data_IF_721564029772
#
_entry.id   IF_721564029772
#
_cell.length_a   1.000
_cell.length_b   1.000
_cell.length_c   1.000
_cell.angle_alpha   90.00
_cell.angle_beta   90.00
_cell.angle_gamma   90.00
#
_symmetry.space_group_name_H-M   'P 1'
#
loop_
_entity.id
_entity.type
_entity.pdbx_description
1 polymer ?
#
# COMPACT_ATOMS: atom_id res chain seq x y z
N UNK A 1 24.73 15.78 17.57
CA UNK A 1 23.41 15.18 17.76
C UNK A 1 22.96 15.59 18.80
N UNK A 2 23.21 15.53 19.87
CA UNK A 2 22.35 16.17 21.10
C UNK A 2 22.05 17.20 20.94
N UNK A 3 22.58 18.34 20.64
CA UNK A 3 22.30 19.51 20.29
C UNK A 3 21.70 20.06 18.82
N UNK A 4 21.68 18.90 17.88
CA UNK A 4 20.57 18.99 17.17
C UNK A 4 19.53 19.08 17.46
N UNK A 5 19.25 18.04 18.60
CA UNK A 5 17.67 17.51 18.78
C UNK A 5 17.36 18.37 19.54
N UNK A 6 18.50 19.01 20.76
CA UNK A 6 17.25 20.34 21.71
C UNK A 6 17.36 21.23 20.81
N UNK A 7 18.35 21.50 19.55
CA UNK A 7 17.66 22.69 18.36
C UNK A 7 16.18 22.51 18.19
N UNK A 8 15.68 21.23 18.08
CA UNK A 8 14.53 20.84 16.93
C UNK A 8 13.38 21.14 18.00
N UNK A 9 13.59 20.55 19.14
CA UNK A 9 12.73 20.49 20.57
C UNK A 9 12.49 21.49 20.65
N UNK A 10 13.62 22.76 20.44
CA UNK A 10 13.40 24.02 20.94
C UNK A 10 12.16 25.06 19.88
N UNK A 11 12.38 24.35 18.57
CA UNK A 11 11.46 25.03 17.71
C UNK A 11 10.06 25.50 17.86
N UNK A 12 9.18 25.88 17.04
CA UNK A 12 7.56 26.33 17.49
C UNK A 12 7.37 25.32 16.80
N UNK A 13 6.07 24.62 18.49
CA UNK A 13 5.47 23.75 18.46
C UNK A 13 4.17 24.08 17.58
N UNK A 14 3.76 23.17 16.66
CA UNK A 14 2.65 23.59 16.05
C UNK A 14 1.25 22.84 16.47
N UNK A 15 1.02 23.15 17.07
CA UNK A 15 -0.78 22.77 17.66
C UNK A 15 -1.49 21.99 16.59
N UNK A 16 -2.30 20.82 16.28
CA UNK A 16 -2.86 20.37 15.32
C UNK A 16 -4.25 21.05 15.85
N UNK A 17 -4.62 21.33 14.41
CA UNK A 17 -6.32 21.53 14.44
C UNK A 17 -7.22 20.10 15.14
N UNK A 18 -7.55 20.20 16.24
CA UNK A 18 -8.35 18.98 17.20
C UNK A 18 -9.44 18.34 16.63
N UNK A 19 -10.08 19.10 15.88
CA UNK A 19 -10.99 18.50 14.49
C UNK A 19 -10.55 17.56 13.40
N UNK A 20 -9.76 18.01 12.66
CA UNK A 20 -8.92 17.97 11.35
C UNK A 20 -8.18 16.48 12.14
N UNK A 21 -7.52 17.07 13.23
CA UNK A 21 -7.33 15.51 13.85
C UNK A 21 -8.12 14.53 14.21
N UNK A 22 -8.75 14.30 14.75
CA UNK A 22 -10.55 13.50 15.18
C UNK A 22 -10.67 13.15 13.38
N UNK A 23 -11.10 14.00 12.43
CA UNK A 23 -11.29 13.63 11.33
C UNK A 23 -10.34 12.34 10.63
N UNK A 24 -8.99 13.03 10.61
CA UNK A 24 -7.51 11.68 10.26
C UNK A 24 -8.32 10.51 10.82
N UNK A 25 -8.21 10.55 12.44
CA UNK A 25 -7.84 9.33 12.96
C UNK A 25 -9.21 8.21 13.15
N UNK A 26 -10.73 9.10 12.82
CA UNK A 26 -11.57 8.45 12.40
C UNK A 26 -11.73 7.51 10.69
N UNK A 27 -11.81 8.52 9.78
CA UNK A 27 -11.74 8.00 8.49
C UNK A 27 -10.54 7.55 7.70
N UNK A 28 -9.33 7.95 7.82
CA UNK A 28 -7.66 8.15 7.29
C UNK A 28 -6.77 6.82 7.64
N UNK A 29 -6.65 6.67 9.32
CA UNK A 29 -6.10 5.95 9.82
C UNK A 29 -6.50 4.54 10.06
N UNK A 30 -5.76 3.37 9.46
CA UNK A 30 -6.40 2.34 9.71
C UNK A 30 -6.26 1.73 11.27
N UNK A 31 -7.33 1.04 10.70
CA UNK A 31 -8.02 -0.05 12.12
C UNK A 31 -8.20 -1.42 11.74
N UNK A 32 -7.64 -1.26 10.59
CA UNK A 32 -7.65 -3.14 10.35
C UNK A 32 -8.73 -3.95 10.14
N UNK A 33 -10.07 -3.33 10.20
CA UNK A 33 -11.12 -3.85 10.06
C UNK A 33 -11.81 -3.78 9.07
N UNK A 34 -11.35 -4.52 7.94
CA UNK A 34 -11.64 -4.73 6.45
C UNK A 34 -13.32 -5.57 6.55
N UNK A 35 -14.26 -4.97 5.88
CA UNK A 35 -15.18 -5.42 5.47
C UNK A 35 -15.79 -6.29 4.51
N UNK A 36 -14.71 -6.22 3.64
CA UNK A 36 -14.50 -6.58 1.76
C UNK A 36 -12.70 -7.47 2.04
N UNK A 37 -12.89 -8.38 0.88
CA UNK A 37 -11.50 -8.72 0.71
C UNK A 37 -11.11 -7.55 -0.08
N UNK A 38 -9.83 -7.29 -0.05
CA UNK A 38 -8.89 -5.75 -0.36
C UNK A 38 -7.91 -6.63 -0.65
N UNK A 39 -7.17 -5.94 -2.04
CA UNK A 39 -5.90 -6.24 -3.10
C UNK A 39 -5.35 -5.29 -2.55
N UNK A 40 -4.60 -4.72 -2.03
CA UNK A 40 -3.36 -3.54 -2.50
C UNK A 40 -2.43 -3.61 -3.73
N UNK A 41 -2.00 -2.81 -3.80
CA UNK A 41 -1.04 -2.44 -5.41
C UNK A 41 0.03 -1.27 -5.21
N UNK A 42 1.11 -1.68 -4.82
CA UNK A 42 1.97 -0.91 -4.41
C UNK A 42 3.97 -0.51 -5.65
N UNK A 43 4.41 0.53 -5.69
CA UNK A 43 5.66 0.66 -6.26
C UNK A 43 6.83 0.39 -5.57
N UNK A 44 7.63 -0.49 -6.35
CA UNK A 44 8.84 -0.18 -4.59
C UNK A 44 9.44 0.75 -4.71
N UNK A 45 9.71 2.02 -5.97
CA UNK A 45 10.51 3.21 -5.80
C UNK A 45 9.26 4.43 -5.95
N UNK A 46 8.16 4.81 -4.68
CA UNK A 46 7.42 4.91 -4.34
C UNK A 46 7.90 6.36 -3.32
N UNK A 47 8.32 7.74 -4.02
CA UNK A 47 9.08 8.61 -2.97
C UNK A 47 7.69 9.84 -2.46
N UNK A 48 6.53 9.32 -2.41
CA UNK A 48 5.34 10.20 -2.60
C UNK A 48 4.67 9.49 -0.94
N UNK A 49 4.18 8.28 -1.37
CA UNK A 49 3.48 7.39 -0.77
C UNK A 49 4.70 5.95 -0.02
N UNK A 50 5.08 6.14 1.05
CA UNK A 50 6.65 4.80 1.07
C UNK A 50 6.03 3.98 1.10
N UNK A 51 6.89 3.09 0.55
CA UNK A 51 6.25 1.28 0.28
C UNK A 51 6.30 0.79 2.13
N UNK A 52 7.01 1.04 3.07
CA UNK A 52 6.76 0.96 4.67
C UNK A 52 5.35 1.25 4.96
N UNK A 53 4.52 2.17 4.40
CA UNK A 53 2.93 2.08 4.52
C UNK A 53 1.93 1.17 4.45
N UNK A 54 2.70 0.16 3.55
CA UNK A 54 1.95 -1.19 3.47
C UNK A 54 2.41 -2.32 4.28
N UNK A 55 3.60 -1.96 5.32
CA UNK A 55 3.87 -3.30 6.25
C UNK A 55 3.20 -2.35 7.54
N UNK A 56 3.14 -1.12 8.00
CA UNK A 56 1.92 -0.59 8.65
C UNK A 56 0.36 -1.12 8.67
N UNK A 57 -0.10 -0.81 7.15
CA UNK A 57 -1.32 -1.58 7.09
C UNK A 57 -1.54 -2.95 7.53
N UNK A 58 -0.50 -4.08 6.54
CA UNK A 58 -0.42 -5.34 7.31
C UNK A 58 -0.38 -5.54 8.72
N UNK A 59 0.46 -4.99 9.19
CA UNK A 59 0.40 -4.96 10.75
C UNK A 59 -0.97 -4.44 11.68
N UNK A 60 -1.60 -3.36 11.19
CA UNK A 60 -2.89 -3.39 12.13
C UNK A 60 -3.54 -4.16 11.39
N UNK A 61 -4.14 -4.54 9.96
CA UNK A 61 -5.02 -6.13 9.93
C UNK A 61 -4.70 -6.92 10.10
N UNK A 62 -3.72 -7.34 10.52
CA UNK A 62 -3.72 -8.57 10.88
C UNK A 62 -3.24 -8.70 12.67
N UNK A 63 -3.40 -7.39 13.77
CA UNK A 63 -3.37 -6.85 15.23
C UNK A 63 -4.97 -7.53 14.58
N UNK A 64 -5.94 -6.99 14.25
CA UNK A 64 -7.23 -7.23 14.18
C UNK A 64 -7.97 -8.36 13.72
N UNK A 65 -6.98 -9.40 13.61
CA UNK A 65 -7.59 -10.76 12.72
C UNK A 65 -8.11 -11.13 11.96
N UNK A 66 -7.91 -10.13 10.89
CA UNK A 66 -8.14 -9.94 9.45
C UNK A 66 -7.21 -10.15 8.42
N UNK A 67 -6.24 -10.80 8.71
CA UNK A 67 -5.03 -11.19 7.95
C UNK A 67 -5.14 -11.58 6.58
N UNK A 68 -6.72 -12.61 6.48
CA UNK A 68 -7.39 -13.07 4.86
C UNK A 68 -8.21 -12.17 4.53
N UNK A 69 -8.00 -11.26 4.56
CA UNK A 69 -8.75 -9.90 4.02
C UNK A 69 -8.26 -9.41 3.73
N UNK A 70 -6.68 -9.51 3.90
CA UNK A 70 -5.61 -8.40 2.81
C UNK A 70 -4.45 -9.45 1.94
N UNK A 71 -4.49 -9.04 1.15
CA UNK A 71 -3.42 -9.74 -0.05
C UNK A 71 -2.85 -8.08 -0.67
N UNK A 72 -1.31 -8.11 -0.39
CA UNK A 72 -0.69 -6.78 -1.09
C UNK A 72 0.29 -7.41 -2.43
N UNK A 73 0.66 -6.83 -3.30
CA UNK A 73 1.35 -7.03 -4.72
C UNK A 73 2.12 -5.58 -4.75
N UNK A 74 3.54 -6.03 -5.44
CA UNK A 74 4.06 -4.86 -5.53
C UNK A 74 4.48 -4.97 -7.13
N UNK A 75 4.98 -3.83 -7.63
CA UNK A 75 4.97 -3.74 -8.98
C UNK A 75 6.79 -2.81 -9.01
N UNK A 76 7.75 -3.46 -9.46
CA UNK A 76 9.18 -2.86 -8.81
C UNK A 76 9.66 -1.95 -10.14
N UNK A 77 9.23 -0.63 -10.42
CA UNK A 77 8.84 1.03 -10.58
C UNK A 77 9.04 1.68 -9.75
N UNK A 78 9.95 3.25 -10.40
CA UNK A 78 10.15 4.51 -9.64
C UNK A 78 8.75 5.28 -9.71
N UNK A 79 8.45 5.82 -8.86
CA UNK A 79 7.29 7.11 -8.96
C UNK A 79 6.21 6.49 -8.33
N UNK A 80 5.24 6.92 -8.25
CA UNK A 80 3.65 6.97 -7.37
C UNK A 80 2.69 6.38 -7.93
N UNK A 81 2.28 5.49 -8.02
CA UNK A 81 1.49 4.88 -8.82
C UNK A 81 1.61 4.38 -9.92
N UNK A 82 3.02 4.26 -10.39
CA UNK A 82 3.41 4.18 -11.76
C UNK A 82 3.02 2.91 -12.10
N UNK A 83 1.50 2.21 -12.26
CA UNK A 83 1.02 0.84 -13.23
C UNK A 83 0.81 1.25 -14.14
N UNK A 84 1.46 0.17 -15.02
CA UNK A 84 0.38 -0.02 -16.52
C UNK A 84 -1.05 -0.50 -16.34
N UNK A 85 -2.06 -0.17 -17.40
CA UNK A 85 -3.16 -0.60 -17.26
C UNK A 85 -3.44 -2.27 -17.28
N UNK A 86 -2.63 -2.77 -17.75
CA UNK A 86 -2.57 -4.68 -18.05
C UNK A 86 -2.41 -4.99 -16.42
N UNK A 87 -0.86 -4.56 -15.78
CA UNK A 87 -1.09 -4.93 -14.22
C UNK A 87 -1.71 -4.62 -13.22
N UNK A 88 -2.56 -3.34 -13.40
CA UNK A 88 -3.82 -3.44 -12.82
C UNK A 88 -4.90 -4.05 -13.51
N UNK A 89 -5.31 -4.34 -14.50
CA UNK A 89 -6.41 -5.87 -14.89
C UNK A 89 -5.82 -7.04 -14.10
N UNK A 90 -4.30 -7.57 -14.37
CA UNK A 90 -4.29 -8.61 -13.45
C UNK A 90 -4.52 -9.29 -11.85
N UNK A 91 -4.04 -7.77 -11.32
CA UNK A 91 -4.53 -7.43 -9.86
C UNK A 91 -5.96 -7.60 -9.66
N UNK A 92 -6.27 -6.80 -10.78
CA UNK A 92 -7.93 -7.13 -10.47
C UNK A 92 -8.80 -8.18 -11.13
N UNK A 93 -8.08 -8.90 -11.62
CA UNK A 93 -8.40 -10.22 -12.00
C UNK A 93 -8.59 -11.41 -10.93
N UNK A 94 -7.03 -11.48 -10.03
CA UNK A 94 -7.27 -12.35 -8.97
C UNK A 94 -8.25 -11.80 -7.77
N UNK A 95 -8.12 -10.07 -7.46
CA UNK A 95 -9.24 -9.95 -6.91
C UNK A 95 -10.82 -10.09 -6.98
N UNK A 96 -11.53 -10.42 -8.42
CA UNK A 96 -12.79 -10.85 -8.77
C UNK A 96 -12.57 -12.14 -8.30
N UNK A 97 -11.68 -13.06 -8.77
CA UNK A 97 -11.81 -14.39 -8.12
C UNK A 97 -11.69 -14.64 -6.77
N UNK A 98 -11.10 -14.27 -6.05
CA UNK A 98 -11.28 -14.29 -4.42
C UNK A 98 -13.00 -13.93 -3.91
N UNK A 99 -13.58 -12.62 -4.77
CA UNK A 99 -15.07 -12.43 -4.08
C UNK A 99 -15.42 -13.31 -4.54
N UNK A 100 -15.66 -14.06 -6.26
CA UNK A 100 -16.40 -15.36 -6.63
C UNK A 100 -16.44 -16.64 -6.16
N UNK A 101 -15.28 -17.35 -5.49
CA UNK A 101 -14.79 -18.61 -4.77
C UNK A 101 -14.64 -18.16 -3.73
N UNK A 102 -14.55 -16.97 -2.62
CA UNK A 102 -14.68 -17.00 -1.42
C UNK A 102 -12.84 -17.77 -0.99
N UNK A 103 -12.43 -18.08 -2.10
CA UNK A 103 -10.85 -18.06 -1.36
C UNK A 103 -9.83 -17.18 -2.33
N UNK A 104 -8.21 -17.22 -1.76
CA UNK A 104 -7.17 -16.34 -2.55
C UNK A 104 -6.72 -17.25 -3.25
N UNK A 105 -6.32 -17.17 -4.32
CA UNK A 105 -5.43 -17.63 -5.40
C UNK A 105 -4.09 -17.12 -4.69
N UNK A 106 -3.22 -17.63 -4.11
CA UNK A 106 -2.05 -17.60 -3.86
C UNK A 106 -0.81 -17.83 -5.12
N UNK A 107 -1.44 -18.75 -5.75
CA UNK A 107 -0.56 -19.13 -7.36
C UNK A 107 -0.89 -18.05 -8.37
N UNK A 108 -1.77 -17.51 -8.62
CA UNK A 108 -2.25 -16.06 -9.10
C UNK A 108 -1.89 -15.24 -8.30
N UNK A 109 -1.52 -14.82 -7.04
CA UNK A 109 -0.91 -13.78 -6.53
C UNK A 109 0.70 -13.75 -6.60
N UNK A 110 1.52 -14.35 -7.49
CA UNK A 110 2.48 -15.15 -7.81
C UNK A 110 3.64 -13.91 -8.58
N UNK A 111 4.21 -12.92 -8.25
CA UNK A 111 4.88 -12.22 -9.20
C UNK A 111 4.72 -12.83 -10.97
N UNK A 112 5.50 -14.12 -11.51
CA UNK A 112 5.73 -14.38 -12.66
C UNK A 112 4.41 -14.82 -13.07
N UNK A 113 3.11 -15.13 -12.58
CA UNK A 113 1.41 -15.32 -12.69
C UNK A 113 1.15 -14.18 -13.19
N UNK A 114 1.42 -12.92 -12.05
CA UNK A 114 0.32 -11.23 -12.49
C UNK A 114 1.28 -11.09 -13.63
N UNK A 115 2.60 -10.95 -13.86
CA UNK A 115 3.34 -10.58 -14.94
C UNK A 115 3.61 -11.29 -16.40
N UNK A 116 2.69 -12.62 -16.26
CA UNK A 116 1.99 -13.50 -17.74
C UNK A 116 0.41 -13.17 -18.04
N UNK A 117 0.05 -13.08 -16.78
CA UNK A 117 -1.42 -12.21 -16.96
C UNK A 117 -1.60 -10.91 -17.79
N UNK A 118 -0.58 -9.74 -16.88
CA UNK A 118 -0.62 -8.18 -17.78
C UNK A 118 0.35 -8.72 -19.37
N UNK A 119 1.17 -9.26 -19.55
CA UNK A 119 1.83 -9.50 -20.77
C UNK A 119 0.54 -9.89 -21.65
N UNK A 120 -0.64 -11.20 -21.05
CA UNK A 120 -1.55 -11.45 -21.91
C UNK A 120 -2.25 -10.40 -22.21
N UNK A 121 -2.59 -9.58 -21.76
CA UNK A 121 -3.63 -7.75 -22.16
C UNK A 121 -2.98 -7.66 -23.34
N UNK A 122 -1.56 -7.57 -23.42
CA UNK A 122 -1.10 -7.19 -24.88
C UNK A 122 -0.07 -5.12 -24.74
N UNK A 123 0.41 -5.06 -25.69
CA UNK A 123 1.22 -3.84 -25.77
C UNK A 123 0.52 -2.74 -25.37
N UNK A 124 -0.57 -3.01 -25.91
CA UNK A 124 -1.20 -1.49 -25.68
C UNK A 124 -1.72 -0.93 -24.46
N UNK A 125 -2.10 -2.51 -23.61
CA UNK A 125 -2.33 -2.02 -21.95
C UNK A 125 -1.14 -1.58 -21.47
N UNK A 126 0.06 -2.15 -21.87
CA UNK A 126 1.24 -1.78 -20.83
C UNK A 126 1.74 -0.75 -21.24
N UNK A 127 1.23 0.63 -20.94
CA UNK A 127 1.80 1.71 -21.35
C UNK A 127 1.66 2.36 -19.88
N UNK A 128 2.59 3.49 -19.62
CA UNK A 128 2.66 4.50 -18.52
C UNK A 128 2.76 5.52 -19.11
N UNK A 129 1.86 6.76 -19.31
CA UNK A 129 2.13 8.16 -20.09
C UNK A 129 2.21 7.76 -21.20
N UNK A 130 2.26 6.72 -22.31
CA UNK A 130 1.90 6.78 -23.26
C UNK A 130 3.23 5.77 -23.79
N UNK A 131 4.71 5.39 -22.88
CA UNK A 131 5.67 4.80 -23.12
C UNK A 131 4.99 3.23 -22.64
N UNK A 132 5.57 2.47 -23.81
CA UNK A 132 5.43 0.88 -23.33
C UNK A 132 6.42 0.50 -22.36
N UNK A 133 5.87 -0.58 -21.13
CA UNK A 133 6.87 -1.24 -20.52
C UNK A 133 6.25 -2.15 -20.12
N UNK A 134 7.42 -3.35 -19.82
CA UNK A 134 7.22 -4.86 -19.50
C UNK A 134 6.52 -4.59 -18.01
N UNK A 135 5.39 -5.57 -17.82
CA UNK A 135 5.15 -5.92 -16.80
C UNK A 135 6.35 -5.74 -15.81
N UNK A 136 6.13 -5.52 -14.17
CA UNK A 136 7.16 -5.96 -12.87
C UNK A 136 6.30 -6.08 -11.96
N UNK A 137 5.75 -6.55 -11.43
CA UNK A 137 5.64 -7.75 -10.38
C UNK A 137 6.72 -7.72 -9.90
N UNK A 138 7.02 -7.56 -8.66
CA UNK A 138 8.15 -8.34 -7.78
C UNK A 138 8.02 -8.96 -6.58
N UNK A 139 8.14 -9.83 -5.95
CA UNK A 139 8.06 -10.33 -4.86
C UNK A 139 8.91 -9.27 -3.62
N UNK A 140 8.43 -8.74 -2.74
CA UNK A 140 8.78 -7.45 -2.30
C UNK A 140 8.42 -7.67 -0.69
N UNK A 141 8.98 -7.10 0.10
CA UNK A 141 8.93 -6.89 1.81
C UNK A 141 9.30 -5.87 2.20
N UNK A 142 7.85 -4.83 2.47
CA UNK A 142 8.78 -3.06 2.81
C UNK A 142 9.47 -3.17 4.36
N UNK A 143 9.96 -2.16 4.44
CA UNK A 143 10.79 -2.49 5.45
C UNK A 143 9.56 -1.75 6.25
N UNK A 144 9.81 -1.98 8.08
CA UNK A 144 8.60 -1.01 8.96
C UNK A 144 8.49 0.36 8.20
N UNK A 145 7.41 0.32 8.90
CA UNK A 145 6.94 1.60 8.64
C UNK A 145 7.82 2.92 9.69
N UNK A 146 8.24 4.08 9.91
CA UNK A 146 9.54 4.90 10.43
C UNK A 146 9.17 5.37 11.73
N UNK A 147 7.76 6.15 11.48
CA UNK A 147 7.18 6.97 12.67
C UNK A 147 4.88 5.96 12.76
N UNK A 148 5.52 4.95 13.79
CA UNK A 148 3.95 4.12 13.28
C UNK A 148 3.58 5.18 14.85
N UNK A 149 2.17 5.34 14.33
CA UNK A 149 0.75 5.91 15.14
C UNK A 149 0.14 5.48 14.95
N UNK A 150 -0.33 4.63 16.43
CA UNK A 150 -1.92 3.62 16.49
C UNK A 150 -3.17 4.53 16.40
N UNK A 151 -3.94 3.83 15.76
CA UNK A 151 -5.46 5.00 15.62
C UNK A 151 -5.80 4.98 17.39
N UNK A 152 -6.52 6.10 17.54
CA UNK A 152 -6.58 6.70 19.03
C UNK A 152 -5.65 7.24 19.83
N UNK A 153 -4.53 6.61 19.35
CA UNK A 153 -3.03 7.58 19.58
C UNK A 153 -3.56 9.28 20.58
N UNK A 154 -3.09 9.52 21.39
CA UNK A 154 -3.27 11.06 21.77
C UNK A 154 -2.52 12.23 20.74
N UNK A 155 -4.14 12.66 20.16
CA UNK A 155 -3.52 13.91 19.54
C UNK A 155 -2.71 14.88 20.53
N UNK A 156 -1.24 15.35 20.27
CA UNK A 156 -0.57 16.12 20.72
C UNK A 156 -1.25 17.22 21.01
N UNK A 157 -0.43 18.09 22.32
CA UNK A 157 -1.73 19.20 23.10
C UNK A 157 -0.65 20.57 21.99
#
# INVERSE_FOLDING_TARGET
>A
MQKDLNTLNAGATIKPDAAAAAYLDRFISFDGRLGVPTLSMHTTGDGLVIAPNESAYKQVVSTAGNEEMLRQVFVHRAGHCTFTGAETIAALEVLLKRVYTGSWDDAGLQPEALNASAVAEGAAANKFFGVALDPSFVAYTPAPHPRPFAKGSAIPA
#
